data_IF_664595513969
#
_entry.id   IF_664595513969
#
_cell.length_a   1.000
_cell.length_b   1.000
_cell.length_c   1.000
_cell.angle_alpha   90.00
_cell.angle_beta   90.00
_cell.angle_gamma   90.00
#
_symmetry.space_group_name_H-M   'P 1'
#
loop_
_entity.id
_entity.type
_entity.pdbx_description
1 polymer ?
#
# COMPACT_ATOMS: atom_id res chain seq x y z
N UNK A 1 15.24 -14.15 -19.84
CA UNK A 1 14.71 -15.81 -20.05
C UNK A 1 15.60 -16.61 -19.38
N UNK A 2 16.78 -16.98 -19.09
CA UNK A 2 17.12 -18.01 -18.13
C UNK A 2 16.85 -17.99 -16.60
N UNK A 3 16.40 -16.68 -16.29
CA UNK A 3 16.49 -16.60 -15.12
C UNK A 3 14.93 -17.20 -14.46
N UNK A 4 14.38 -16.79 -15.50
CA UNK A 4 12.28 -16.85 -15.46
C UNK A 4 12.29 -18.18 -15.31
N UNK A 5 12.85 -18.94 -16.30
CA UNK A 5 12.98 -20.30 -16.74
C UNK A 5 13.58 -21.48 -15.59
N UNK A 6 14.36 -20.74 -14.93
CA UNK A 6 14.86 -21.45 -13.09
C UNK A 6 13.69 -21.39 -12.14
N UNK A 7 12.98 -19.97 -12.41
CA UNK A 7 11.66 -19.84 -11.14
C UNK A 7 11.33 -20.53 -11.69
N UNK A 8 10.03 -20.42 -12.72
CA UNK A 8 9.17 -21.53 -13.19
C UNK A 8 9.89 -23.10 -12.67
N UNK A 9 11.04 -23.34 -13.01
CA UNK A 9 11.29 -24.87 -12.78
C UNK A 9 10.75 -25.12 -11.06
N UNK A 10 11.37 -24.16 -10.40
CA UNK A 10 11.92 -23.98 -9.35
C UNK A 10 10.21 -24.34 -8.32
N UNK A 11 9.26 -23.46 -8.98
CA UNK A 11 7.94 -23.02 -8.59
C UNK A 11 6.92 -24.31 -8.75
N UNK A 12 7.50 -24.96 -10.11
CA UNK A 12 6.62 -26.35 -10.18
C UNK A 12 6.94 -27.61 -9.04
N UNK A 13 8.42 -27.43 -8.68
CA UNK A 13 9.03 -28.19 -7.89
C UNK A 13 8.16 -28.22 -6.71
N UNK A 14 8.05 -26.87 -6.10
CA UNK A 14 7.32 -26.55 -4.89
C UNK A 14 5.81 -27.12 -4.79
N UNK A 15 5.54 -26.67 -5.90
CA UNK A 15 4.13 -27.06 -6.51
C UNK A 15 3.46 -28.16 -6.03
N UNK A 16 4.11 -29.27 -6.60
CA UNK A 16 4.87 -30.91 -6.68
C UNK A 16 4.93 -30.97 -4.90
N UNK A 17 5.21 -30.87 -4.48
CA UNK A 17 5.92 -31.18 -3.07
C UNK A 17 4.51 -30.52 -2.31
N UNK A 18 3.99 -29.69 -2.40
CA UNK A 18 2.64 -29.11 -1.60
C UNK A 18 1.36 -29.92 -1.89
N UNK A 19 1.44 -30.22 -3.33
CA UNK A 19 0.21 -30.85 -3.74
C UNK A 19 0.77 -32.30 -3.37
N UNK A 20 1.61 -32.92 -2.75
CA UNK A 20 1.56 -34.21 -2.24
C UNK A 20 1.62 -34.13 -0.73
N UNK A 21 1.82 -33.27 -0.27
CA UNK A 21 1.89 -33.09 1.19
C UNK A 21 0.32 -32.53 1.55
N UNK A 22 -0.50 -31.97 0.72
CA UNK A 22 -2.33 -31.75 0.57
C UNK A 22 -2.50 -33.28 0.64
N UNK A 23 -2.31 -34.07 -0.42
CA UNK A 23 -2.86 -35.27 -0.48
C UNK A 23 -2.38 -36.38 0.14
N UNK A 24 -1.86 -35.54 1.36
CA UNK A 24 -1.49 -37.28 2.75
C UNK A 24 -2.17 -36.82 3.97
N UNK A 25 -2.08 -35.26 4.09
CA UNK A 25 -2.97 -35.14 5.52
C UNK A 25 -4.10 -34.10 5.63
N UNK A 26 -4.66 -34.34 4.20
CA UNK A 26 -6.06 -33.98 4.34
C UNK A 26 -6.35 -32.27 4.19
N UNK A 27 -7.56 -31.65 3.64
CA UNK A 27 -7.70 -30.09 3.25
C UNK A 27 -7.92 -29.12 5.15
N UNK A 28 -8.39 -29.91 5.93
CA UNK A 28 -8.89 -29.01 6.97
C UNK A 28 -7.15 -29.57 7.68
N UNK A 29 -6.27 -30.30 7.97
CA UNK A 29 -5.26 -30.23 8.61
C UNK A 29 -3.86 -29.73 8.01
N UNK A 30 -4.02 -29.83 6.54
CA UNK A 30 -2.94 -28.55 5.74
C UNK A 30 -3.04 -27.32 5.92
N UNK A 31 -4.48 -26.47 6.31
CA UNK A 31 -4.14 -25.04 6.27
C UNK A 31 -4.18 -24.92 7.97
N UNK A 32 -4.29 -26.01 8.53
CA UNK A 32 -3.98 -25.85 10.40
C UNK A 32 -2.76 -24.70 10.85
N UNK A 33 -1.87 -24.54 9.60
CA UNK A 33 -0.67 -23.97 9.91
C UNK A 33 -0.46 -22.66 9.15
N UNK A 34 -0.03 -21.79 9.29
CA UNK A 34 -0.50 -20.25 8.82
C UNK A 34 0.42 -20.09 7.85
N UNK A 35 1.95 -20.79 8.12
CA UNK A 35 3.02 -20.89 6.31
C UNK A 35 2.75 -21.28 5.71
N UNK A 36 2.00 -22.82 5.82
CA UNK A 36 0.97 -22.92 4.48
C UNK A 36 -0.03 -21.93 3.37
N UNK A 37 -0.46 -21.42 4.23
CA UNK A 37 -1.30 -19.99 3.47
C UNK A 37 -0.14 -19.50 2.86
N UNK A 38 1.12 -19.11 3.25
CA UNK A 38 1.91 -17.99 2.68
C UNK A 38 2.70 -19.05 1.58
N UNK A 39 2.84 -20.58 1.59
CA UNK A 39 3.14 -20.81 0.74
C UNK A 39 2.54 -21.31 -0.86
N UNK A 40 0.83 -21.18 0.03
CA UNK A 40 0.01 -21.30 -1.50
C UNK A 40 0.08 -19.89 -2.07
N UNK A 41 -0.01 -18.76 -1.44
CA UNK A 41 -0.18 -17.68 -1.97
C UNK A 41 0.83 -17.03 -2.91
N UNK A 42 2.31 -17.36 -2.21
CA UNK A 42 3.48 -17.55 -3.50
C UNK A 42 3.14 -18.40 -4.61
N UNK A 43 2.64 -19.37 -4.36
CA UNK A 43 2.15 -20.35 -5.71
C UNK A 43 1.40 -19.95 -6.91
N UNK A 44 0.09 -19.36 -5.77
CA UNK A 44 -0.63 -19.03 -6.28
C UNK A 44 -0.15 -17.60 -7.62
N UNK A 45 0.63 -16.46 -7.02
CA UNK A 45 0.57 -15.24 -7.56
C UNK A 45 1.51 -15.82 -8.80
N UNK A 46 2.67 -16.93 -8.64
CA UNK A 46 3.54 -17.02 -9.62
C UNK A 46 2.31 -18.10 -10.81
N UNK A 47 1.54 -18.97 -10.40
CA UNK A 47 0.53 -19.80 -11.81
C UNK A 47 -0.48 -18.25 -12.11
N UNK A 48 -0.61 -17.09 -11.43
CA UNK A 48 -1.38 -15.67 -11.78
C UNK A 48 -0.46 -15.13 -13.14
N UNK A 49 1.20 -15.08 -12.47
CA UNK A 49 1.64 -14.52 -13.24
C UNK A 49 1.76 -15.43 -14.81
N UNK A 50 1.97 -16.37 -14.74
CA UNK A 50 2.10 -17.59 -15.70
C UNK A 50 1.15 -17.24 -17.03
N UNK A 51 -0.26 -17.82 -16.18
CA UNK A 51 -1.42 -17.38 -16.85
C UNK A 51 -1.63 -16.10 -17.61
N UNK A 52 -0.86 -14.57 -17.21
CA UNK A 52 -1.15 -13.68 -17.70
C UNK A 52 -0.48 -13.72 -18.57
N UNK A 53 1.24 -14.30 -18.91
CA UNK A 53 1.74 -14.40 -19.88
C UNK A 53 1.35 -15.59 -20.81
N UNK A 54 0.28 -16.43 -20.81
CA UNK A 54 0.32 -17.28 -21.49
C UNK A 54 -1.32 -16.79 -22.21
N UNK A 55 -1.68 -15.97 -21.38
CA UNK A 55 -2.84 -14.63 -22.32
C UNK A 55 -2.24 -13.60 -23.67
N UNK A 56 -1.54 -12.88 -22.77
CA UNK A 56 -0.64 -11.90 -23.67
C UNK A 56 0.03 -12.56 -25.30
N UNK A 57 0.48 -13.40 -24.65
CA UNK A 57 1.26 -14.46 -25.70
C UNK A 57 -0.20 -15.25 -26.78
N UNK A 58 -1.23 -15.23 -26.33
CA UNK A 58 -2.53 -16.40 -27.01
C UNK A 58 -3.52 -14.94 -28.00
N UNK A 59 -3.49 -13.64 -26.89
CA UNK A 59 -4.22 -12.52 -28.02
C UNK A 59 -3.57 -11.46 -27.72
N UNK A 60 -2.68 -11.29 -28.83
CA UNK A 60 -1.45 -10.24 -28.93
C UNK A 60 -1.97 -9.07 -29.46
N UNK A 61 -1.31 -8.09 -28.59
CA UNK A 61 -2.11 -6.75 -29.36
C UNK A 61 -1.99 -6.57 -30.54
N UNK A 62 -3.04 -5.74 -31.26
CA UNK A 62 -2.73 -5.08 -32.32
C UNK A 62 -1.56 -4.75 -33.56
N UNK A 63 -1.15 -5.63 -34.03
CA UNK A 63 -0.20 -5.14 -34.63
C UNK A 63 0.81 -3.94 -34.45
N UNK A 64 0.05 -2.97 -34.70
CA UNK A 64 0.43 -1.38 -34.80
C UNK A 64 1.14 -1.18 -33.44
N UNK A 65 0.27 -1.72 -32.16
CA UNK A 65 0.66 -1.15 -30.94
C UNK A 65 2.18 -2.15 -30.46
N UNK A 66 2.36 -3.13 -31.12
CA UNK A 66 3.57 -4.44 -30.74
C UNK A 66 4.79 -3.76 -31.43
N UNK A 67 4.88 -2.98 -32.30
CA UNK A 67 5.90 -2.15 -32.92
C UNK A 67 6.12 -0.49 -31.76
N UNK A 68 4.88 -0.12 -31.00
CA UNK A 68 5.35 0.99 -30.41
C UNK A 68 6.55 0.79 -28.94
N UNK A 69 6.98 1.58 -28.11
CA UNK A 69 7.35 1.43 -27.42
C UNK A 69 6.88 1.23 -26.02
N UNK A 70 7.17 0.67 -25.27
CA UNK A 70 6.83 0.08 -23.81
C UNK A 70 6.21 1.37 -23.25
N UNK A 71 6.94 2.62 -23.01
CA UNK A 71 6.03 3.81 -22.47
C UNK A 71 4.87 4.09 -23.03
N UNK A 72 4.08 3.90 -24.05
CA UNK A 72 2.82 4.01 -24.58
C UNK A 72 2.18 2.91 -24.82
N UNK A 73 2.19 1.88 -24.18
CA UNK A 73 1.49 0.43 -23.26
C UNK A 73 0.40 1.10 -23.00
N UNK A 74 -1.13 0.20 -23.06
CA UNK A 74 -2.09 0.90 -22.37
C UNK A 74 -1.98 0.47 -20.93
N UNK A 75 -2.23 1.19 -19.81
CA UNK A 75 -1.99 0.43 -18.22
C UNK A 75 -2.56 -0.78 -18.27
N UNK A 76 -3.19 -1.29 -18.85
CA UNK A 76 -3.74 -2.35 -18.91
C UNK A 76 -3.25 -3.79 -19.29
N UNK A 77 -2.62 -3.09 -19.80
CA UNK A 77 -1.56 -4.52 -21.01
C UNK A 77 -1.19 -5.90 -20.16
N UNK A 78 -1.69 -6.80 -20.78
CA UNK A 78 -1.10 -8.49 -19.69
C UNK A 78 0.29 -8.34 -19.43
N UNK A 79 0.84 -7.66 -20.31
CA UNK A 79 2.73 -8.07 -20.53
C UNK A 79 3.02 -6.86 -18.84
N UNK A 80 2.15 -5.66 -18.89
CA UNK A 80 2.92 -4.81 -17.45
C UNK A 80 2.12 -5.74 -16.07
N UNK A 81 1.24 -6.14 -16.41
CA UNK A 81 0.27 -6.87 -14.95
C UNK A 81 1.16 -7.82 -14.72
N UNK A 82 1.59 -8.28 -15.88
CA UNK A 82 2.44 -9.85 -15.39
C UNK A 82 3.90 -9.25 -14.86
N UNK A 83 4.23 -8.49 -15.04
CA UNK A 83 5.98 -7.67 -14.34
C UNK A 83 5.69 -7.60 -12.97
N UNK A 84 4.39 -6.79 -12.73
CA UNK A 84 3.80 -6.09 -11.11
C UNK A 84 3.91 -7.87 -10.50
N UNK A 85 3.05 -8.86 -10.91
CA UNK A 85 2.87 -10.06 -9.88
C UNK A 85 4.16 -11.41 -10.18
N UNK A 86 5.18 -10.98 -10.91
CA UNK A 86 6.43 -11.67 -10.85
C UNK A 86 7.72 -11.33 -9.49
N UNK A 87 7.31 -9.81 -10.26
CA UNK A 87 7.85 -8.74 -8.90
C UNK A 87 7.53 -9.34 -7.54
N UNK A 88 6.06 -8.91 -7.27
CA UNK A 88 5.38 -9.59 -6.16
C UNK A 88 5.80 -11.24 -5.70
N UNK A 89 6.08 -12.01 -6.66
CA UNK A 89 6.46 -13.53 -6.62
C UNK A 89 7.80 -13.46 -6.10
N UNK A 90 8.77 -12.85 -6.38
CA UNK A 90 10.46 -12.42 -5.87
C UNK A 90 10.51 -11.81 -4.63
N UNK A 91 9.10 -11.24 -4.46
CA UNK A 91 9.51 -10.52 -2.91
C UNK A 91 9.39 -11.69 -1.97
N UNK A 92 7.68 -12.02 -2.24
CA UNK A 92 7.66 -13.25 -1.25
C UNK A 92 8.60 -14.55 -1.36
N UNK A 93 9.08 -15.02 -2.35
CA UNK A 93 10.20 -15.77 -2.64
C UNK A 93 11.43 -15.16 -1.25
N UNK A 94 11.81 -14.16 -1.71
CA UNK A 94 13.07 -13.77 -0.55
C UNK A 94 12.29 -14.00 0.70
N UNK A 95 10.92 -13.72 1.21
CA UNK A 95 10.34 -13.56 2.39
C UNK A 95 10.51 -14.96 3.13
N UNK A 96 10.61 -16.18 2.27
CA UNK A 96 11.07 -17.34 2.76
C UNK A 96 12.25 -17.68 3.45
N UNK A 97 12.60 -16.81 3.53
CA UNK A 97 14.18 -16.71 3.97
C UNK A 97 14.05 -16.66 5.57
N UNK A 98 12.65 -15.77 6.19
CA UNK A 98 12.13 -15.89 7.66
C UNK A 98 12.05 -17.31 8.23
N UNK A 99 11.83 -18.71 7.48
CA UNK A 99 11.29 -19.82 7.57
C UNK A 99 13.15 -20.48 8.36
N UNK A 100 14.02 -20.20 7.61
CA UNK A 100 15.28 -20.61 7.81
C UNK A 100 15.58 -19.52 9.15
N UNK A 101 15.30 -18.22 9.64
CA UNK A 101 15.67 -17.73 10.51
C UNK A 101 14.89 -18.22 12.06
N UNK A 102 14.02 -18.74 11.83
CA UNK A 102 13.02 -19.89 12.93
C UNK A 102 13.84 -21.10 13.53
N UNK A 103 15.21 -21.31 12.42
CA UNK A 103 15.70 -22.88 12.92
C UNK A 103 17.03 -22.00 13.68
N UNK A 104 17.37 -21.25 13.17
CA UNK A 104 18.50 -20.61 14.38
C UNK A 104 18.73 -20.43 15.63
N UNK A 105 19.41 -21.54 16.27
CA UNK A 105 18.88 -20.81 17.64
C UNK A 105 19.76 -19.70 18.26
N UNK A 106 19.12 -19.35 18.80
CA UNK A 106 18.49 -17.64 19.36
C UNK A 106 17.87 -16.77 18.63
N UNK A 107 17.86 -16.78 17.81
CA UNK A 107 16.92 -16.14 16.17
C UNK A 107 15.17 -16.30 16.80
N UNK A 108 15.38 -17.85 16.77
CA UNK A 108 13.93 -18.55 16.61
C UNK A 108 12.94 -18.19 17.56
N UNK A 109 13.47 -17.87 18.92
CA UNK A 109 12.70 -17.31 19.93
C UNK A 109 11.94 -15.68 19.68
N UNK A 110 12.66 -15.05 18.87
CA UNK A 110 12.17 -13.97 18.40
C UNK A 110 11.64 -13.97 17.73
N UNK A 111 11.53 -14.52 16.59
CA UNK A 111 10.62 -14.81 15.41
C UNK A 111 9.40 -15.36 15.46
N UNK A 112 9.33 -16.23 17.05
CA UNK A 112 8.09 -16.53 17.44
C UNK A 112 7.20 -15.75 17.85
N UNK A 113 8.18 -14.91 19.34
CA UNK A 113 7.59 -13.74 19.84
C UNK A 113 6.63 -12.22 19.22
N UNK A 114 7.54 -12.31 17.93
CA UNK A 114 7.19 -11.42 16.91
C UNK A 114 6.07 -11.88 16.25
N UNK A 115 5.81 -13.29 15.65
CA UNK A 115 4.73 -13.95 15.14
C UNK A 115 3.35 -13.81 16.10
N UNK A 116 3.65 -13.91 17.48
CA UNK A 116 2.32 -13.93 18.60
C UNK A 116 2.00 -12.39 19.00
N UNK A 117 2.64 -11.06 18.28
CA UNK A 117 2.85 -9.58 18.81
C UNK A 117 2.06 -9.29 17.22
N UNK A 118 2.41 -9.79 16.61
CA UNK A 118 1.37 -9.47 14.50
C UNK A 118 0.39 -9.77 15.30
N UNK A 119 -0.24 -10.69 15.61
CA UNK A 119 -1.53 -10.88 15.95
C UNK A 119 -2.83 -9.98 16.93
N UNK A 120 -1.82 -9.69 17.88
CA UNK A 120 -2.43 -8.05 18.70
C UNK A 120 -2.05 -6.85 17.41
N UNK A 121 -1.08 -6.99 17.41
CA UNK A 121 -0.92 -5.66 15.89
C UNK A 121 -1.97 -5.59 15.17
N UNK A 122 -2.95 -6.42 14.33
CA UNK A 122 -3.54 -6.97 13.05
C UNK A 122 -5.03 -6.09 14.05
N UNK A 123 -5.65 -6.54 14.95
CA UNK A 123 -6.74 -6.30 15.54
C UNK A 123 -6.40 -4.81 15.83
N UNK A 124 -5.17 -4.33 16.07
CA UNK A 124 -4.93 -2.52 16.31
C UNK A 124 -4.96 -1.91 14.86
N UNK A 125 -4.30 -2.63 13.89
CA UNK A 125 -4.39 -2.05 12.15
C UNK A 125 -6.21 -1.86 11.96
N UNK A 126 -6.52 -2.92 12.35
CA UNK A 126 -8.27 -3.01 11.21
C UNK A 126 -8.68 -1.70 12.40
N UNK A 127 -8.80 -1.62 13.67
CA UNK A 127 -9.42 0.07 14.22
C UNK A 127 -9.15 1.21 13.77
N UNK A 128 -7.83 1.30 13.38
CA UNK A 128 -7.04 2.30 12.84
C UNK A 128 -7.32 2.51 11.71
N UNK A 129 -7.79 1.53 10.90
CA UNK A 129 -8.01 1.35 9.60
C UNK A 129 -9.51 2.00 9.61
N UNK A 130 -10.28 1.66 10.26
CA UNK A 130 -11.44 2.04 10.58
C UNK A 130 -11.63 3.79 10.81
N UNK A 131 -10.92 4.19 11.95
CA UNK A 131 -10.66 5.71 12.13
C UNK A 131 -10.21 6.51 10.72
N UNK A 132 -9.13 5.99 9.81
CA UNK A 132 -8.68 6.69 9.14
C UNK A 132 -9.87 7.01 8.05
N UNK A 133 -10.50 6.07 8.09
CA UNK A 133 -11.69 6.08 6.85
C UNK A 133 -13.09 6.90 7.40
N UNK A 134 -12.92 6.89 8.58
CA UNK A 134 -13.98 7.82 9.13
C UNK A 134 -13.48 9.21 8.57
N UNK A 135 -12.43 9.54 9.73
CA UNK A 135 -11.36 10.80 9.05
C UNK A 135 -11.55 11.36 7.45
N UNK A 136 -11.58 10.14 6.60
CA UNK A 136 -11.33 10.24 4.82
C UNK A 136 -12.85 10.48 4.58
N UNK A 137 -14.03 10.40 5.10
CA UNK A 137 -15.09 10.88 4.87
C UNK A 137 -15.39 12.27 5.31
N UNK A 138 -15.24 12.11 6.62
CA UNK A 138 -15.47 14.07 6.76
C UNK A 138 -14.85 14.94 6.39
N UNK A 139 -13.22 14.97 6.15
CA UNK A 139 -12.41 15.51 5.16
C UNK A 139 -12.86 15.37 3.39
N UNK A 140 -13.20 14.44 3.08
CA UNK A 140 -13.79 14.68 1.67
C UNK A 140 -15.42 14.99 1.77
N UNK A 141 -15.93 15.26 2.60
CA UNK A 141 -17.45 16.26 2.51
C UNK A 141 -17.28 17.76 2.90
N UNK A 142 -15.99 18.18 3.62
CA UNK A 142 -15.41 19.44 3.53
C UNK A 142 -14.93 19.78 2.55
N UNK A 143 -14.12 19.10 1.79
CA UNK A 143 -13.27 19.36 0.18
C UNK A 143 -14.30 19.63 -0.78
N UNK A 144 -15.95 18.65 -0.87
CA UNK A 144 -16.55 18.31 -1.62
C UNK A 144 -17.16 19.80 -2.67
N UNK A 145 -17.44 20.53 -1.73
CA UNK A 145 -17.85 21.77 -2.38
C UNK A 145 -16.93 22.81 -2.83
N UNK A 146 -15.65 22.52 -2.46
CA UNK A 146 -14.35 23.02 -3.38
C UNK A 146 -13.65 22.80 -3.88
N UNK A 147 -13.96 21.74 -4.98
CA UNK A 147 -13.68 21.07 -5.78
C UNK A 147 -13.58 21.62 -7.05
N UNK A 148 -14.43 21.94 -7.57
CA UNK A 148 -14.40 22.70 -8.81
C UNK A 148 -13.95 24.46 -8.65
N UNK A 149 -13.58 24.87 -7.54
CA UNK A 149 -12.85 26.35 -7.40
C UNK A 149 -11.27 26.35 -8.29
N UNK A 150 -12.06 26.97 -9.06
CA UNK A 150 -10.24 27.92 -9.63
C UNK A 150 -10.13 28.94 -9.22
N UNK A 151 -8.58 29.41 -8.90
CA UNK A 151 -8.47 30.68 -8.63
C UNK A 151 -7.63 30.89 -9.91
N UNK A 152 -7.28 32.20 -10.61
CA UNK A 152 -6.91 32.75 -11.28
C UNK A 152 -6.16 34.12 -10.69
N UNK A 153 -4.54 34.11 -10.80
CA UNK A 153 -3.52 34.66 -10.26
C UNK A 153 -3.71 35.84 -10.92
N UNK A 154 -3.20 36.95 -10.28
CA UNK A 154 -3.02 37.81 -11.00
C UNK A 154 -1.51 38.03 -12.06
N UNK A 155 -1.21 36.88 -12.55
CA UNK A 155 -0.19 36.56 -13.55
C UNK A 155 -0.87 35.85 -14.74
N UNK A 156 -2.04 35.33 -14.66
CA UNK A 156 -2.88 34.36 -15.93
C UNK A 156 -2.67 33.04 -15.11
N UNK A 157 -1.83 32.79 -14.57
CA UNK A 157 -1.58 31.07 -13.98
C UNK A 157 -3.12 30.69 -13.17
N UNK A 158 -3.61 29.67 -14.00
CA UNK A 158 -4.82 29.25 -12.84
C UNK A 158 -4.23 27.99 -12.09
N UNK A 159 -4.61 28.16 -10.44
CA UNK A 159 -4.08 27.06 -9.35
C UNK A 159 -5.54 26.54 -9.38
N UNK A 160 -5.83 25.56 -9.50
CA UNK A 160 -6.99 24.45 -9.37
C UNK A 160 -6.92 23.82 -8.32
N UNK A 161 -7.80 23.63 -7.06
CA UNK A 161 -7.90 22.59 -6.19
C UNK A 161 -7.05 21.18 -6.45
N UNK A 162 -6.02 21.01 -5.18
CA UNK A 162 -5.12 19.82 -5.34
C UNK A 162 -6.53 18.42 -5.59
N UNK A 163 -5.65 17.71 -6.30
CA UNK A 163 -6.19 16.19 -6.29
C UNK A 163 -6.89 15.36 -5.25
N UNK A 164 -5.91 15.99 -4.14
CA UNK A 164 -5.17 14.67 -2.95
C UNK A 164 -6.92 14.60 -2.30
N UNK A 165 -7.71 14.98 -1.89
CA UNK A 165 -9.01 15.15 -1.00
C UNK A 165 -10.09 14.71 -2.06
N UNK A 166 -9.89 14.69 -3.80
CA UNK A 166 -11.08 14.90 -4.38
C UNK A 166 -11.67 13.13 -4.22
N UNK A 167 -11.21 12.31 -3.76
CA UNK A 167 -12.08 10.85 -3.71
C UNK A 167 -11.85 10.35 -1.79
N UNK A 168 -12.60 9.67 -1.23
CA UNK A 168 -12.23 8.99 -0.46
C UNK A 168 -11.36 8.18 -0.11
N UNK A 169 -10.99 7.69 -1.45
CA UNK A 169 -9.69 6.37 -1.16
C UNK A 169 -8.49 7.47 -1.79
N UNK A 170 -8.38 8.81 -2.66
CA UNK A 170 -6.97 9.67 -2.34
C UNK A 170 -6.67 10.30 -0.85
N UNK A 171 -8.30 10.54 0.05
CA UNK A 171 -8.03 10.90 0.79
C UNK A 171 -7.44 9.93 2.25
N UNK A 172 -7.54 8.61 2.50
CA UNK A 172 -7.32 7.81 2.81
C UNK A 172 -5.94 7.35 2.37
N UNK A 173 -5.19 7.46 1.38
CA UNK A 173 -3.72 7.37 1.03
C UNK A 173 -3.12 8.26 1.40
N UNK A 174 -3.92 9.68 1.32
CA UNK A 174 -3.09 10.86 2.15
C UNK A 174 -3.04 11.03 3.43
N UNK A 175 -3.57 10.16 4.27
CA UNK A 175 -4.06 10.04 5.37
C UNK A 175 -3.14 8.87 5.95
N UNK A 176 -2.37 7.82 5.34
CA UNK A 176 -1.90 7.02 5.55
C UNK A 176 -0.66 7.41 5.61
N UNK A 177 -0.12 8.18 4.65
CA UNK A 177 0.87 8.52 4.51
C UNK A 177 1.33 9.92 5.59
N UNK A 178 0.28 10.61 6.11
CA UNK A 178 0.10 11.61 7.07
C UNK A 178 0.54 10.90 8.43
N UNK A 179 0.34 9.73 9.25
CA UNK A 179 0.87 8.85 9.54
C UNK A 179 2.31 8.65 9.93
N UNK A 180 3.14 8.88 8.23
CA UNK A 180 4.46 8.66 8.74
C UNK A 180 5.38 10.33 8.57
N UNK A 181 4.62 11.11 8.72
CA UNK A 181 5.26 12.89 8.86
C UNK A 181 4.94 12.99 7.13
N UNK A 182 4.77 12.08 6.14
CA UNK A 182 5.45 12.53 4.95
C UNK A 182 4.09 13.90 4.00
N UNK A 183 3.64 14.02 4.82
CA UNK A 183 2.27 15.09 4.13
C UNK A 183 3.26 16.92 4.19
N UNK A 184 2.97 17.44 2.95
CA UNK A 184 3.45 18.66 2.82
C UNK A 184 2.24 19.52 3.66
N UNK A 185 2.74 20.39 4.41
CA UNK A 185 1.49 21.13 5.14
C UNK A 185 0.88 22.26 3.83
N UNK A 186 1.42 22.36 2.65
CA UNK A 186 0.71 23.00 2.07
C UNK A 186 -0.39 22.21 1.23
N UNK A 187 -0.48 21.48 0.80
CA UNK A 187 -1.20 20.41 0.65
C UNK A 187 -2.84 20.18 1.63
N UNK A 188 -2.92 21.21 2.61
CA UNK A 188 -3.97 21.31 3.36
C UNK A 188 -4.69 23.05 2.72
N UNK A 189 -3.68 23.97 2.06
CA UNK A 189 -4.37 25.03 1.41
C UNK A 189 -5.63 24.84 0.65
N UNK A 190 -7.01 25.04 1.07
CA UNK A 190 -8.23 24.61 -0.01
C UNK A 190 -8.35 26.23 -0.54
N UNK A 191 -8.31 25.97 -1.57
CA UNK A 191 -8.27 27.33 -2.87
C UNK A 191 -9.63 27.51 -3.32
N UNK A 192 -10.42 28.49 -2.62
CA UNK A 192 -11.80 29.43 -2.61
C UNK A 192 -11.87 30.14 -3.60
N UNK A 193 -11.48 30.19 -5.46
CA UNK A 193 -11.64 30.86 -5.97
C UNK A 193 -11.25 32.51 -5.90
N UNK A 194 -11.48 33.11 -6.43
CA UNK A 194 -11.63 34.75 -6.67
C UNK A 194 -13.07 34.96 -5.97
N UNK A 195 -13.48 35.93 -5.15
CA UNK A 195 -14.61 36.45 -4.71
C UNK A 195 -14.41 37.83 -4.39
N UNK A 196 -15.60 38.85 -4.44
CA UNK A 196 -15.69 40.14 -4.25
C UNK A 196 -15.79 41.04 -6.02
N UNK A 197 -15.89 42.25 -6.07
CA UNK A 197 -15.89 42.71 -6.84
C UNK A 197 -14.20 43.13 -7.77
N UNK A 198 -13.08 43.30 -7.75
CA UNK A 198 -12.12 43.02 -7.44
C UNK A 198 -11.10 41.46 -7.84
N UNK A 199 -12.11 40.14 -8.01
CA UNK A 199 -11.57 39.27 -8.33
C UNK A 199 -10.39 38.76 -7.49
N UNK A 200 -10.56 39.00 -6.22
CA UNK A 200 -9.53 38.69 -5.39
C UNK A 200 -9.00 37.31 -4.77
N UNK A 201 -8.52 36.36 -4.40
CA UNK A 201 -8.02 34.86 -4.27
C UNK A 201 -8.79 35.26 -2.69
N UNK A 202 -9.82 34.07 -2.06
CA UNK A 202 -10.23 34.41 -0.96
C UNK A 202 -9.86 33.12 -0.71
N UNK A 203 -8.82 33.01 0.29
CA UNK A 203 -8.81 31.42 1.34
C UNK A 203 -9.32 31.79 2.77
N UNK A 204 -10.00 30.41 3.18
CA UNK A 204 -11.14 30.28 4.10
C UNK A 204 -10.30 29.74 4.92
N UNK A 205 -9.54 30.53 6.16
CA UNK A 205 -8.75 30.02 7.22
C UNK A 205 -9.45 28.85 7.98
N UNK A 206 -11.03 28.66 8.38
CA UNK A 206 -11.30 27.82 9.23
C UNK A 206 -11.48 26.74 8.51
N UNK A 207 -11.87 26.48 6.90
CA UNK A 207 -12.02 25.29 6.62
C UNK A 207 -10.45 24.07 6.22
N UNK A 208 -9.18 25.53 6.38
CA UNK A 208 -7.78 25.12 6.33
C UNK A 208 -7.61 24.39 7.76
N UNK A 209 -7.84 25.58 8.91
CA UNK A 209 -7.58 25.00 9.62
C UNK A 209 -8.43 23.64 10.30
N UNK A 210 -9.78 23.61 9.89
CA UNK A 210 -10.75 22.47 9.96
C UNK A 210 -9.84 20.69 9.88
N UNK A 211 -8.84 21.16 8.15
CA UNK A 211 -8.50 19.94 7.73
C UNK A 211 -7.39 19.75 8.91
N UNK A 212 -6.31 20.70 9.41
CA UNK A 212 -5.26 20.15 10.06
C UNK A 212 -5.81 19.50 11.54
N UNK A 213 -6.89 20.17 12.09
CA UNK A 213 -7.39 19.47 13.11
C UNK A 213 -7.86 18.18 13.00
N UNK A 214 -8.76 17.79 11.69
CA UNK A 214 -8.71 16.40 11.87
C UNK A 214 -7.32 15.35 11.26
N UNK A 215 -6.35 15.78 11.34
CA UNK A 215 -5.29 15.46 10.96
C UNK A 215 -4.03 14.74 11.87
N UNK A 216 -4.33 16.35 13.06
CA UNK A 216 -4.12 16.78 14.04
C UNK A 216 -3.97 14.98 15.04
N UNK A 217 -4.83 14.45 15.47
CA UNK A 217 -5.24 13.24 16.16
C UNK A 217 -4.26 11.91 15.42
N UNK A 218 -3.51 12.01 14.13
CA UNK A 218 -3.01 11.18 13.65
C UNK A 218 -1.48 11.14 13.53
N UNK A 219 -0.85 12.39 13.67
CA UNK A 219 -0.07 12.84 14.41
C UNK A 219 0.29 12.47 15.67
N UNK A 220 -0.94 13.23 16.93
CA UNK A 220 -0.46 12.26 18.10
C UNK A 220 -0.40 11.29 18.64
N UNK A 221 -0.61 10.29 17.96
CA UNK A 221 -0.68 8.81 17.65
C UNK A 221 0.83 8.33 17.52
N UNK A 222 1.10 9.42 16.10
CA UNK A 222 2.70 9.19 15.89
C UNK A 222 3.66 9.58 17.14
N UNK A 223 3.80 10.66 17.63
CA UNK A 223 3.92 11.43 18.44
C UNK A 223 4.72 11.02 19.95
N UNK A 224 3.32 10.03 20.62
CA UNK A 224 3.14 9.37 22.06
C UNK A 224 3.88 7.69 21.55
N UNK A 225 4.01 7.41 19.95
CA UNK A 225 4.90 6.11 19.84
C UNK A 225 5.85 6.38 19.45
N UNK A 226 6.86 7.39 19.12
CA UNK A 226 8.24 7.85 19.37
C UNK A 226 8.47 8.19 21.19
N UNK A 227 7.75 8.59 22.02
CA UNK A 227 7.84 9.02 22.99
C UNK A 227 8.22 8.14 23.83
N UNK A 228 7.12 6.67 23.55
CA UNK A 228 7.21 5.90 24.45
C UNK A 228 8.60 4.88 24.04
N UNK A 229 8.94 4.91 22.89
CA UNK A 229 10.04 4.03 22.31
C UNK A 229 11.52 4.97 23.12
N UNK A 230 11.87 6.34 23.04
CA UNK A 230 12.47 6.72 23.44
C UNK A 230 12.65 6.78 25.12
N UNK A 231 11.80 6.40 25.75
CA UNK A 231 11.69 6.27 26.92
C UNK A 231 12.55 4.96 27.21
N UNK A 232 11.95 3.97 26.64
CA UNK A 232 12.27 2.28 26.76
C UNK A 232 14.32 2.18 25.93
N UNK A 233 14.40 3.16 25.66
CA UNK A 233 15.33 3.00 25.20
C UNK A 233 16.67 3.66 26.11
N UNK A 234 16.34 4.89 27.34
CA UNK A 234 16.63 5.61 27.75
C UNK A 234 17.16 4.72 28.91
N UNK A 235 15.81 3.42 29.15
CA UNK A 235 15.78 2.43 30.28
C UNK A 235 16.74 1.31 29.89
N UNK A 236 17.36 1.06 28.94
CA UNK A 236 18.07 -0.08 28.76
C UNK A 236 19.53 0.68 28.45
N UNK A 237 20.08 1.92 28.77
CA UNK A 237 21.16 2.75 28.39
C UNK A 237 21.78 2.35 29.67
N UNK A 238 20.80 2.64 30.93
CA UNK A 238 20.92 2.84 32.38
C UNK A 238 21.36 1.63 33.04
N UNK A 239 21.85 0.58 32.55
CA UNK A 239 21.79 -0.22 32.77
C UNK A 239 23.12 -0.69 32.56
#
# INVERSE_FOLDING_TARGET
>A
MPLEIYCYSYIIGMMAERYIQFCRHGFANYFSFWWRWFDFMLIGIFCLALHLWITGVLMPMEDDLQELNRIHWPAWDYFLIYDIYVCTGCILGIWKIFYFFQLIKGIGGSVISVGRCVSTIYNYLIVMAVIMVSFAVGINLLVQPYLNSVVENEGGTTTRMGIQFRSIFFTVRNLYWAVYGYLDPNTYTIINGNSGPEFTPVVHYITSFATEVFDLPVFLLKSHSMDIENLNYDQQITI
#
